data_IF_038926687258
#
_entry.id   IF_038926687258
#
_cell.length_a   1.000
_cell.length_b   1.000
_cell.length_c   1.000
_cell.angle_alpha   90.00
_cell.angle_beta   90.00
_cell.angle_gamma   90.00
#
_symmetry.space_group_name_H-M   'P 1'
#
loop_
_entity.id
_entity.type
_entity.pdbx_description
1 polymer ?
#
# COMPACT_ATOMS: atom_id res chain seq x y z
N UNK A 1 -16.24 1.84 -32.23
CA UNK A 1 -14.58 2.30 -31.91
C UNK A 1 -14.32 2.57 -31.04
N UNK A 2 -14.91 3.62 -30.54
CA UNK A 2 -14.80 4.43 -29.38
C UNK A 2 -15.44 3.90 -27.85
N UNK A 3 -16.44 2.82 -28.26
CA UNK A 3 -16.39 1.81 -26.89
C UNK A 3 -15.69 1.17 -26.43
N UNK A 4 -14.75 0.05 -27.84
CA UNK A 4 -14.01 -0.61 -27.47
C UNK A 4 -12.59 -0.15 -26.51
N UNK A 5 -12.69 1.29 -27.61
CA UNK A 5 -11.06 1.89 -26.53
C UNK A 5 -11.16 1.92 -25.33
N UNK A 6 -12.86 2.64 -25.30
CA UNK A 6 -12.87 3.20 -23.08
C UNK A 6 -12.56 1.38 -22.57
N UNK A 7 -13.21 0.44 -22.87
CA UNK A 7 -13.04 -0.52 -22.40
C UNK A 7 -11.77 -1.13 -22.02
N UNK A 8 -10.94 -0.81 -23.34
CA UNK A 8 -9.52 -1.32 -23.06
C UNK A 8 -8.81 -0.64 -22.11
N UNK A 9 -9.44 0.94 -22.26
CA UNK A 9 -8.79 1.58 -21.15
C UNK A 9 -8.86 1.53 -19.75
N UNK A 10 -10.20 0.84 -19.89
CA UNK A 10 -10.77 0.84 -18.39
C UNK A 10 -10.47 -0.30 -17.89
N UNK A 11 -9.92 -1.44 -18.55
CA UNK A 11 -9.33 -2.34 -17.92
C UNK A 11 -7.77 -2.10 -17.91
N UNK A 12 -6.88 -1.02 -18.38
CA UNK A 12 -5.44 -1.27 -18.28
C UNK A 12 -5.65 -0.19 -17.18
N UNK A 13 -6.68 0.28 -16.77
CA UNK A 13 -6.73 1.31 -15.29
C UNK A 13 -6.30 0.16 -14.20
N UNK A 14 -7.55 -0.59 -14.46
CA UNK A 14 -7.70 -1.75 -13.29
C UNK A 14 -6.41 -2.16 -13.18
N UNK A 15 -5.99 -3.05 -14.35
CA UNK A 15 -4.74 -3.71 -14.12
C UNK A 15 -3.82 -3.16 -13.48
N UNK A 16 -3.02 -1.92 -13.81
CA UNK A 16 -2.22 -1.21 -13.34
C UNK A 16 -2.27 -0.56 -11.89
N UNK A 17 -4.01 -0.12 -11.29
CA UNK A 17 -4.33 0.03 -9.77
C UNK A 17 -3.83 -1.23 -9.20
N UNK A 18 -4.64 -2.32 -9.42
CA UNK A 18 -4.11 -3.51 -9.09
C UNK A 18 -2.70 -3.81 -8.79
N UNK A 19 -1.82 -3.82 -9.79
CA UNK A 19 -0.30 -3.88 -9.77
C UNK A 19 0.14 -3.18 -9.01
N UNK A 20 -0.21 -2.12 -8.29
CA UNK A 20 0.29 -0.73 -7.75
C UNK A 20 -0.18 -1.58 -6.42
N UNK A 21 -0.88 -1.51 -5.92
CA UNK A 21 -1.12 -2.05 -4.83
C UNK A 21 -1.19 -3.63 -4.32
N UNK A 22 -0.97 -4.04 -5.26
CA UNK A 22 -0.05 -5.30 -5.19
C UNK A 22 1.09 -5.01 -4.30
N UNK A 23 1.83 -4.19 -5.41
CA UNK A 23 3.26 -3.80 -4.84
C UNK A 23 3.41 -3.31 -3.64
N UNK A 24 2.61 -2.19 -2.88
CA UNK A 24 2.41 -1.51 -1.74
C UNK A 24 2.22 -2.60 -0.75
N UNK A 25 1.34 -3.52 -0.99
CA UNK A 25 1.47 -4.87 -0.10
C UNK A 25 2.42 -5.47 0.38
N UNK A 26 2.81 -5.69 -0.33
CA UNK A 26 3.88 -7.10 -0.62
C UNK A 26 5.12 -6.38 -0.14
N UNK A 27 5.40 -4.95 -0.28
CA UNK A 27 6.49 -4.13 0.35
C UNK A 27 6.10 -4.16 1.66
N UNK A 28 4.96 -3.45 2.40
CA UNK A 28 4.55 -3.47 3.68
C UNK A 28 4.94 -4.91 4.49
N UNK A 29 4.23 -6.18 3.81
CA UNK A 29 4.36 -7.18 4.47
C UNK A 29 5.54 -7.45 4.74
N UNK A 30 6.66 -7.37 3.61
CA UNK A 30 7.74 -7.22 3.89
C UNK A 30 8.63 -6.76 5.10
N UNK A 31 8.30 -5.47 4.85
CA UNK A 31 8.59 -4.46 5.71
C UNK A 31 7.98 -5.02 7.13
N UNK A 32 7.10 -5.70 7.50
CA UNK A 32 6.05 -5.93 8.75
C UNK A 32 7.14 -7.36 9.18
N UNK A 33 7.69 -8.11 7.98
CA UNK A 33 8.21 -9.63 8.89
C UNK A 33 9.60 -9.13 8.70
N UNK A 34 10.36 -8.27 8.04
CA UNK A 34 12.05 -8.01 8.35
C UNK A 34 12.00 -7.40 9.35
N UNK A 35 11.28 -6.42 9.74
CA UNK A 35 11.24 -4.86 11.25
C UNK A 35 10.49 -5.04 11.80
N UNK A 36 9.67 -5.61 12.06
CA UNK A 36 8.14 -5.78 12.91
C UNK A 36 8.44 -6.50 13.72
N UNK A 37 8.09 -5.89 14.78
CA UNK A 37 7.65 -6.51 16.51
C UNK A 37 6.25 -6.92 17.19
N UNK A 38 6.30 -8.22 17.71
CA UNK A 38 4.92 -8.37 17.65
C UNK A 38 4.49 -7.63 19.22
N UNK A 39 3.70 -6.93 19.32
CA UNK A 39 3.20 -6.66 20.76
C UNK A 39 1.59 -7.16 20.56
N UNK A 40 1.39 -7.93 21.13
CA UNK A 40 0.31 -8.93 21.52
C UNK A 40 -0.07 -9.60 19.94
N UNK A 41 -1.44 -8.95 19.53
CA UNK A 41 -1.88 -9.58 18.33
C UNK A 41 -1.70 -8.66 17.40
N UNK A 42 -0.77 -7.33 17.52
CA UNK A 42 -0.12 -6.83 16.56
C UNK A 42 1.12 -6.91 16.13
N UNK A 43 1.68 -6.08 14.67
CA UNK A 43 2.84 -6.43 14.44
C UNK A 43 3.23 -4.49 13.87
N UNK A 44 4.31 -4.27 15.01
CA UNK A 44 4.88 -3.00 15.12
C UNK A 44 5.66 -2.51 14.24
N UNK A 45 6.20 -1.71 13.36
CA UNK A 45 7.29 -1.10 12.84
C UNK A 45 7.40 0.10 12.77
N UNK A 46 8.75 0.41 13.33
CA UNK A 46 8.99 1.88 13.25
C UNK A 46 9.58 2.25 12.56
N UNK A 47 9.17 3.29 11.86
CA UNK A 47 9.98 3.94 10.42
C UNK A 47 9.89 5.11 10.05
N UNK A 48 10.55 6.23 8.92
CA UNK A 48 10.45 7.37 9.02
C UNK A 48 10.38 7.69 7.78
N UNK A 49 9.80 6.63 6.68
CA UNK A 49 9.38 7.14 5.51
C UNK A 49 8.10 7.94 5.54
N UNK A 50 8.51 8.62 4.61
CA UNK A 50 7.16 9.40 3.95
C UNK A 50 6.29 8.29 2.93
N UNK A 51 4.85 9.11 2.39
CA UNK A 51 4.31 8.15 1.36
C UNK A 51 5.24 8.35 0.32
N UNK A 52 5.98 9.43 -0.39
CA UNK A 52 6.70 9.18 -1.35
C UNK A 52 7.78 8.34 -1.14
N UNK A 53 8.47 8.29 0.05
CA UNK A 53 9.69 7.70 0.08
C UNK A 53 8.96 5.55 -0.35
N UNK A 54 7.77 5.59 0.22
CA UNK A 54 7.38 4.20 0.16
C UNK A 54 6.92 4.42 -1.55
N UNK A 55 6.92 5.35 -2.23
CA UNK A 55 6.03 4.95 -3.45
C UNK A 55 7.17 5.04 -4.45
N UNK A 56 8.87 5.33 -4.22
CA UNK A 56 10.30 5.57 -5.09
C UNK A 56 10.41 3.94 -4.68
N UNK A 57 10.43 3.66 -3.78
CA UNK A 57 10.65 2.17 -2.97
C UNK A 57 9.74 1.35 -4.05
N UNK A 58 8.66 1.60 -4.36
CA UNK A 58 7.58 0.27 -5.32
C UNK A 58 7.18 0.20 -6.30
N UNK A 59 7.93 1.61 -6.99
CA UNK A 59 7.89 2.14 -8.17
C UNK A 59 5.84 2.58 -8.77
N UNK A 60 5.54 3.04 -7.51
CA UNK A 60 3.92 3.53 -7.44
C UNK A 60 4.32 5.29 -7.15
N UNK A 61 3.37 5.89 -7.30
CA UNK A 61 3.15 7.31 -7.20
C UNK A 61 2.62 7.49 -5.47
N UNK A 62 3.00 8.85 -5.23
CA UNK A 62 2.26 9.11 -3.82
C UNK A 62 1.33 9.03 -3.59
N UNK A 63 0.43 9.49 -4.95
CA UNK A 63 -0.82 9.46 -4.93
C UNK A 63 -1.78 7.83 -4.50
N UNK A 64 -0.86 7.05 -4.94
CA UNK A 64 -1.70 5.78 -5.00
C UNK A 64 -1.20 4.88 -3.98
N UNK A 65 -0.09 5.31 -3.01
CA UNK A 65 0.31 5.03 -2.12
C UNK A 65 -0.82 5.67 -0.42
N UNK A 66 -0.72 6.74 -0.78
CA UNK A 66 -2.17 7.67 0.01
C UNK A 66 -2.89 6.77 -0.12
N UNK A 67 -3.49 6.66 -1.50
CA UNK A 67 -5.19 5.42 -1.61
C UNK A 67 -5.13 4.62 -0.75
N UNK A 68 -3.81 3.54 -0.77
CA UNK A 68 -4.17 2.21 -0.62
C UNK A 68 -3.85 2.23 0.97
N UNK A 69 -3.31 2.94 2.07
CA UNK A 69 -2.90 3.35 3.04
C UNK A 69 -4.06 3.65 3.83
N UNK A 70 -5.03 4.48 2.60
CA UNK A 70 -6.00 5.20 3.73
C UNK A 70 -7.22 3.98 3.68
N UNK A 71 -7.33 3.27 2.77
CA UNK A 71 -8.28 2.26 2.65
C UNK A 71 -7.82 0.91 3.43
N UNK A 72 -6.37 0.52 3.67
CA UNK A 72 -6.11 -0.53 4.29
C UNK A 72 -6.58 -0.23 5.88
N UNK A 73 -6.38 1.25 6.12
CA UNK A 73 -6.74 2.14 7.51
C UNK A 73 -8.38 1.73 7.93
N UNK A 74 -8.94 1.78 6.50
CA UNK A 74 -10.62 2.20 6.70
C UNK A 74 -11.10 0.86 7.31
N UNK A 75 -10.35 -0.50 6.69
CA UNK A 75 -10.81 -1.41 6.41
C UNK A 75 -10.23 -2.18 7.84
N UNK A 76 -9.46 -1.41 8.81
CA UNK A 76 -8.60 -2.34 9.54
C UNK A 76 -8.02 -2.95 9.68
N UNK A 77 -6.99 -2.76 8.56
CA UNK A 77 -5.79 -3.92 8.10
C UNK A 77 -4.66 -3.34 8.74
N UNK A 78 -4.30 -2.05 9.21
CA UNK A 78 -3.21 -1.53 9.52
C UNK A 78 -3.39 -0.08 10.27
N UNK A 79 -2.79 0.34 10.86
CA UNK A 79 -2.88 1.71 11.70
C UNK A 79 -1.15 2.68 10.71
N UNK A 80 -1.27 3.28 10.23
CA UNK A 80 -0.08 4.04 9.99
C UNK A 80 -0.07 5.26 10.00
N UNK A 81 1.10 5.87 10.67
CA UNK A 81 1.49 7.45 10.80
C UNK A 81 2.78 7.68 10.13
N UNK A 82 3.31 8.78 10.44
CA UNK A 82 4.86 9.15 10.20
C UNK A 82 5.72 8.00 10.87
N UNK A 83 5.63 7.28 11.83
CA UNK A 83 6.93 7.16 12.72
C UNK A 83 6.41 5.83 12.64
N UNK A 84 5.56 4.69 12.85
CA UNK A 84 5.08 3.67 12.52
C UNK A 84 4.14 2.88 11.93
N UNK A 85 3.98 1.91 11.93
CA UNK A 85 3.06 0.97 11.52
C UNK A 85 2.62 0.02 12.39
N UNK A 86 1.21 -0.44 12.33
CA UNK A 86 0.96 -1.38 12.98
C UNK A 86 -0.55 -2.17 12.71
N UNK A 87 0.58 -3.53 12.21
CA UNK A 87 -0.39 -4.22 11.63
C UNK A 87 -1.41 -4.81 12.09
N UNK A 88 -2.79 -5.19 12.20
CA UNK A 88 -3.51 -6.01 12.91
C UNK A 88 -4.07 -7.17 12.25
N UNK A 89 -4.14 -8.19 12.15
CA UNK A 89 -4.22 -9.46 12.21
C UNK A 89 -5.02 -10.17 12.22
#
# INVERSE_FOLDING_TARGET
LGERLRYTETQLEKVVLKDSKSRILEFLHQMGHEQGKRVGYETLVKHNMTHQDIADLTGTSRQMVTAVLNQLKRSNVLYFNRKKILFRD
#
